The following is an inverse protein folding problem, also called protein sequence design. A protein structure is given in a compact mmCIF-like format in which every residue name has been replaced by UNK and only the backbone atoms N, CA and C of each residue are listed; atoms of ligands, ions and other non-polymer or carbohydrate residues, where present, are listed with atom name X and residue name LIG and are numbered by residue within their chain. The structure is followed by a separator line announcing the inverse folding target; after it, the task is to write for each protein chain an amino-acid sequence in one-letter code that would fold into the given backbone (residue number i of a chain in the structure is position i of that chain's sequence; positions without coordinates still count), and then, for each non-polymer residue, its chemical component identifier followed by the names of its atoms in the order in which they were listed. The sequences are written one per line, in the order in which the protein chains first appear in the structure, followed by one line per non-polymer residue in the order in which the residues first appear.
data_IF_979209470414
#
_entry.id   IF_979209470414
#
_cell.length_a   1.000
_cell.length_b   1.000
_cell.length_c   1.000
_cell.angle_alpha   90.00
_cell.angle_beta   90.00
_cell.angle_gamma   90.00
#
_symmetry.space_group_name_H-M   'P 1'
#
loop_
_entity.id
_entity.type
_entity.pdbx_description
1 polymer ?
#
# COMPACT_ATOMS: atom_id res chain seq x y z
N UNK A 1 9.24 32.70 7.52
CA UNK A 1 7.75 32.32 6.97
C UNK A 1 8.10 32.20 5.30
N UNK A 2 8.04 30.73 5.10
CA UNK A 2 8.86 30.57 4.27
C UNK A 2 6.97 30.94 3.01
N UNK A 3 7.44 31.29 2.70
CA UNK A 3 6.01 32.01 1.67
C UNK A 3 5.82 30.78 0.38
N UNK A 4 4.88 30.21 0.56
CA UNK A 4 4.18 28.99 -0.02
C UNK A 4 4.08 29.59 -1.59
N UNK A 5 5.07 29.38 -2.25
CA UNK A 5 5.21 29.77 -3.55
C UNK A 5 3.68 29.35 -4.84
N UNK A 6 3.45 28.19 -4.33
CA UNK A 6 2.56 27.04 -5.29
C UNK A 6 1.18 27.59 -4.98
N UNK A 7 0.92 27.70 -3.87
CA UNK A 7 -0.14 28.44 -3.50
C UNK A 7 -0.30 29.87 -3.81
N UNK A 8 0.85 30.62 -4.16
CA UNK A 8 0.09 32.25 -4.73
C UNK A 8 0.43 32.21 -6.11
N UNK A 9 1.02 31.07 -6.77
CA UNK A 9 0.95 30.96 -8.03
C UNK A 9 -0.41 29.95 -8.55
N UNK A 10 -0.94 29.26 -7.90
CA UNK A 10 -2.84 28.95 -8.55
C UNK A 10 -3.47 29.93 -7.93
N UNK A 11 -3.19 31.30 -6.87
CA UNK A 11 -4.32 32.53 -6.45
C UNK A 11 -4.04 33.04 -7.87
N UNK A 12 -2.65 33.56 -8.10
CA UNK A 12 -3.01 34.35 -9.46
C UNK A 12 -3.30 33.56 -10.64
N UNK A 13 -2.98 32.44 -10.93
CA UNK A 13 -3.90 31.85 -11.34
C UNK A 13 -5.36 32.01 -12.25
N UNK A 14 -6.04 31.51 -10.59
CA UNK A 14 -7.14 31.75 -10.59
C UNK A 14 -7.61 33.35 -10.91
N UNK A 15 -7.09 34.40 -10.31
CA UNK A 15 -7.73 35.40 -10.41
C UNK A 15 -7.34 36.10 -12.17
N UNK A 16 -6.50 35.60 -12.63
CA UNK A 16 -6.50 35.72 -14.44
C UNK A 16 -7.75 34.74 -15.08
N UNK A 17 -8.17 34.03 -14.69
CA UNK A 17 -9.33 33.18 -15.20
C UNK A 17 -8.83 31.97 -16.11
N UNK A 18 -7.43 31.90 -15.63
CA UNK A 18 -6.74 30.81 -15.98
C UNK A 18 -7.18 29.14 -15.65
N UNK A 19 -7.76 29.71 -14.16
CA UNK A 19 -8.53 28.28 -13.39
C UNK A 19 -9.60 28.22 -12.90
N UNK A 20 -10.76 27.68 -13.38
CA UNK A 20 -11.69 27.15 -12.54
C UNK A 20 -11.88 27.17 -11.28
N UNK A 21 -12.87 28.07 -10.09
CA UNK A 21 -12.97 27.85 -8.93
C UNK A 21 -12.74 26.45 -8.47
N UNK A 22 -13.47 25.02 -8.97
CA UNK A 22 -13.69 23.94 -8.54
C UNK A 22 -12.02 23.09 -8.93
N UNK A 23 -11.34 23.46 -9.75
CA UNK A 23 -10.22 23.44 -10.32
C UNK A 23 -8.89 23.97 -9.33
N UNK A 24 -9.30 25.65 -8.89
CA UNK A 24 -8.92 25.82 -7.42
C UNK A 24 -8.81 25.42 -6.42
N UNK A 25 -9.82 24.62 -5.90
CA UNK A 25 -10.24 24.03 -4.99
C UNK A 25 -9.90 22.71 -4.92
N UNK A 26 -9.43 21.93 -5.61
CA UNK A 26 -8.84 20.44 -5.76
C UNK A 26 -7.35 20.77 -5.62
N UNK A 27 -6.25 22.06 -6.51
CA UNK A 27 -5.46 22.22 -6.59
C UNK A 27 -4.82 22.87 -5.02
N UNK A 28 -5.81 23.42 -4.30
CA UNK A 28 -5.50 24.08 -3.15
C UNK A 28 -5.33 22.65 -1.99
N UNK A 29 -6.39 22.05 -2.29
CA UNK A 29 -7.01 20.44 -1.14
C UNK A 29 -5.33 19.87 -1.34
N UNK A 30 -5.08 19.64 -2.73
CA UNK A 30 -3.47 18.85 -2.77
C UNK A 30 -2.57 19.27 -2.15
N UNK A 31 -2.52 20.49 -1.68
CA UNK A 31 -1.46 21.09 -0.84
C UNK A 31 -1.29 21.19 0.43
N UNK A 32 -2.43 20.78 1.02
CA UNK A 32 -2.75 20.47 2.45
C UNK A 32 -1.79 19.86 3.54
N UNK A 33 -1.25 20.52 4.30
CA UNK A 33 -0.05 19.60 5.23
C UNK A 33 -0.71 20.14 6.79
N UNK A 34 -0.75 19.33 7.58
CA UNK A 34 -0.92 19.02 9.02
C UNK A 34 0.31 19.01 10.03
N UNK A 35 0.45 20.32 10.67
CA UNK A 35 2.03 20.18 11.38
C UNK A 35 1.94 19.84 12.80
N UNK A 36 2.04 18.47 12.89
CA UNK A 36 2.16 18.04 14.69
C UNK A 36 3.10 18.37 15.37
N UNK A 37 3.46 19.22 16.28
CA UNK A 37 4.12 19.73 16.91
C UNK A 37 5.38 20.34 15.92
N UNK A 38 7.01 19.80 16.54
CA UNK A 38 8.24 19.67 15.86
C UNK A 38 8.64 18.96 15.34
N UNK A 39 7.72 17.41 15.52
CA UNK A 39 7.85 16.62 15.25
C UNK A 39 7.66 15.52 13.83
N UNK A 40 6.40 15.77 13.26
CA UNK A 40 5.53 15.62 12.05
C UNK A 40 4.92 16.47 11.63
N UNK A 41 5.04 16.39 10.00
CA UNK A 41 4.56 16.89 9.15
C UNK A 41 3.74 16.36 8.13
N UNK A 42 2.38 15.71 8.60
CA UNK A 42 1.04 15.01 7.69
C UNK A 42 0.46 15.87 5.75
N UNK A 43 0.96 15.17 5.11
CA UNK A 43 0.63 15.08 4.11
C UNK A 43 -0.99 14.77 3.64
N UNK A 44 -1.58 15.47 3.97
CA UNK A 44 -3.31 15.44 4.17
C UNK A 44 -3.88 15.80 2.07
N UNK A 45 -3.11 16.31 1.45
CA UNK A 45 -3.29 16.24 -0.11
C UNK A 45 -2.80 15.59 -0.92
N UNK A 46 -1.97 14.27 -0.24
CA UNK A 46 -1.27 13.21 -0.69
C UNK A 46 -2.46 12.11 -1.77
N UNK A 47 -3.41 12.09 -1.31
CA UNK A 47 -4.66 10.85 -2.08
C UNK A 47 -5.28 11.89 -3.41
N UNK A 48 -5.38 13.66 -3.21
CA UNK A 48 -5.47 14.18 -4.34
C UNK A 48 -4.13 14.02 -5.32
N UNK A 49 -3.07 14.71 -4.93
CA UNK A 49 -2.23 14.85 -5.85
C UNK A 49 -1.60 13.26 -6.36
N UNK A 50 -1.47 12.17 -5.92
CA UNK A 50 -1.15 11.26 -5.66
C UNK A 50 -1.68 9.64 -6.00
N UNK A 51 -2.90 10.30 -5.93
CA UNK A 51 -4.24 9.05 -5.76
C UNK A 51 -4.06 7.60 -5.42
N UNK A 52 -2.83 8.15 -3.99
CA UNK A 52 -2.94 7.31 -3.10
C UNK A 52 -2.78 7.75 -1.14
N UNK A 53 -3.86 7.26 -0.33
CA UNK A 53 -3.59 8.16 1.07
C UNK A 53 -2.00 7.61 1.76
N UNK A 54 -1.82 8.80 2.60
CA UNK A 54 -0.76 9.00 3.59
C UNK A 54 -0.81 8.05 4.18
N UNK A 55 0.49 7.44 4.29
CA UNK A 55 0.46 5.96 5.42
C UNK A 55 1.31 6.39 6.65
N UNK A 56 1.25 6.12 7.38
CA UNK A 56 2.23 6.06 8.40
C UNK A 56 3.42 4.46 8.87
N UNK A 57 4.47 5.00 8.75
CA UNK A 57 5.16 3.61 8.74
C UNK A 57 5.35 3.67 10.80
N UNK A 58 4.87 2.45 11.24
CA UNK A 58 5.37 2.30 12.56
C UNK A 58 6.78 2.45 12.85
N UNK A 59 7.80 1.36 11.96
CA UNK A 59 8.77 0.94 12.60
C UNK A 59 9.62 2.31 12.61
N UNK A 60 10.07 1.72 13.77
CA UNK A 60 11.58 3.03 14.47
C UNK A 60 10.63 4.47 14.91
N UNK A 61 9.37 4.37 15.22
CA UNK A 61 8.88 5.74 15.66
C UNK A 61 8.23 5.15 16.68
N UNK A 62 8.33 6.87 18.11
CA UNK A 62 8.40 6.64 19.63
C UNK A 62 6.92 6.42 19.50
N UNK A 63 6.81 5.19 20.33
CA UNK A 63 5.06 4.95 20.60
C UNK A 63 3.90 6.05 20.93
N UNK A 64 4.75 7.36 21.54
CA UNK A 64 3.86 8.38 21.43
C UNK A 64 3.56 9.51 20.74
N UNK A 65 4.46 9.40 19.56
CA UNK A 65 4.45 10.29 18.45
C UNK A 65 3.90 9.34 17.25
N UNK A 66 4.05 8.07 17.65
CA UNK A 66 2.69 7.17 16.64
C UNK A 66 1.79 7.46 16.86
N UNK A 67 1.12 7.05 17.81
CA UNK A 67 -0.31 7.04 18.68
C UNK A 67 -0.88 8.71 17.79
N UNK A 68 -0.06 9.86 18.94
CA UNK A 68 -0.41 11.66 18.18
C UNK A 68 -0.46 11.39 17.09
N UNK A 69 0.11 11.15 15.97
CA UNK A 69 0.15 10.89 14.50
C UNK A 69 -0.87 10.12 14.05
N UNK A 70 -1.48 9.38 14.19
CA UNK A 70 -2.07 8.28 14.04
C UNK A 70 -3.80 8.65 13.93
N UNK A 71 -3.88 9.63 15.64
CA UNK A 71 -5.30 10.01 15.88
C UNK A 71 -5.64 11.54 15.19
N UNK A 72 -4.51 11.98 15.33
CA UNK A 72 -4.70 13.05 14.45
C UNK A 72 -4.83 13.67 12.90
N UNK A 73 -3.93 12.32 12.30
CA UNK A 73 -4.37 12.14 10.64
C UNK A 73 -5.68 11.82 10.57
N UNK A 74 -6.18 10.59 11.58
CA UNK A 74 -7.79 10.19 11.41
C UNK A 74 -8.35 11.09 11.61
N UNK A 75 -8.04 12.04 12.20
CA UNK A 75 -9.17 13.48 12.93
C UNK A 75 -9.23 14.43 11.78
N UNK A 76 -8.04 14.79 11.08
CA UNK A 76 -8.15 15.65 9.57
C UNK A 76 -8.11 15.12 8.32
N UNK A 77 -8.29 13.77 8.08
CA UNK A 77 -8.03 13.16 6.75
C UNK A 77 -9.09 11.95 6.97
N UNK A 78 -9.79 11.89 8.16
CA UNK A 78 -11.29 10.88 7.91
C UNK A 78 -10.50 9.30 8.23
N UNK A 79 -9.71 9.01 7.73
CA UNK A 79 -8.53 7.70 7.61
C UNK A 79 -7.73 7.85 7.71
N UNK A 80 -7.14 6.88 8.03
CA UNK A 80 -5.11 6.47 8.59
C UNK A 80 -5.17 5.12 8.75
N UNK A 81 -4.08 4.51 7.72
CA UNK A 81 -3.45 3.66 7.44
C UNK A 81 -2.01 3.68 8.33
N UNK A 82 -1.78 2.56 9.15
CA UNK A 82 -0.30 2.57 9.82
C UNK A 82 0.28 1.21 9.54
N UNK A 83 1.55 1.14 8.72
CA UNK A 83 2.15 -0.01 8.40
C UNK A 83 3.06 -1.08 9.38
N UNK A 84 3.61 -1.80 9.40
CA UNK A 84 4.82 -2.40 10.02
C UNK A 84 4.32 -2.11 11.42
N UNK A 85 3.51 -2.20 12.35
CA UNK A 85 2.81 -1.66 13.57
C UNK A 85 2.49 -3.23 14.29
N UNK A 86 3.60 -3.47 15.04
CA UNK A 86 3.37 -4.76 16.13
C UNK A 86 2.71 -4.11 16.61
N UNK A 87 1.92 -5.55 17.37
CA UNK A 87 0.83 -5.81 18.69
C UNK A 87 0.67 -4.79 19.58
N UNK A 88 1.35 -5.00 20.18
CA UNK A 88 1.97 -4.00 21.24
C UNK A 88 1.96 -2.83 21.00
N UNK A 89 2.39 -2.49 20.06
CA UNK A 89 2.13 -0.67 19.86
C UNK A 89 0.60 -0.21 18.81
N UNK A 90 -0.27 -1.42 18.77
CA UNK A 90 -1.37 -0.94 18.07
C UNK A 90 -2.53 -1.10 19.49
N UNK A 91 -2.34 -1.58 20.75
CA UNK A 91 -3.15 -1.82 21.78
C UNK A 91 -3.60 -0.68 22.05
N UNK A 92 -2.47 0.12 22.38
CA UNK A 92 -2.45 1.28 23.32
C UNK A 92 -3.33 2.87 22.37
N UNK A 93 -2.99 2.53 20.90
CA UNK A 93 -3.25 3.44 19.60
C UNK A 93 -5.20 3.13 19.93
N UNK A 94 -5.53 1.77 19.27
CA UNK A 94 -6.88 1.31 19.36
C UNK A 94 -7.70 1.61 21.04
N UNK A 95 -7.13 1.80 21.85
CA UNK A 95 -7.88 1.76 22.51
C UNK A 95 -8.21 3.44 22.88
N UNK A 96 -7.39 4.18 22.73
CA UNK A 96 -7.38 5.68 22.43
C UNK A 96 -8.45 6.75 21.22
N UNK A 97 -8.27 5.48 20.16
CA UNK A 97 -8.96 5.79 19.23
C UNK A 97 -10.51 5.40 19.34
N UNK A 98 -10.74 4.31 20.36
CA UNK A 98 -12.13 4.04 20.58
C UNK A 98 -12.91 5.15 21.40
N UNK A 99 -11.77 5.41 22.49
CA UNK A 99 -12.12 6.83 23.38
C UNK A 99 -12.92 8.11 22.55
N UNK A 100 -12.47 8.18 21.45
CA UNK A 100 -12.67 9.23 20.94
C UNK A 100 -13.73 8.85 19.45
N UNK A 101 -14.38 7.87 19.87
CA UNK A 101 -15.21 7.56 18.54
C UNK A 101 -14.72 6.98 17.26
N UNK A 102 -13.57 6.78 17.12
CA UNK A 102 -12.94 6.08 16.13
C UNK A 102 -12.47 4.77 15.61
N UNK A 103 -13.28 4.12 14.76
CA UNK A 103 -13.31 3.01 14.60
C UNK A 103 -11.39 2.70 14.41
N UNK A 104 -11.34 1.12 14.59
CA UNK A 104 -10.08 0.84 14.24
C UNK A 104 -9.94 -0.60 13.87
N UNK A 105 -9.25 -1.52 13.27
CA UNK A 105 -9.16 -2.37 12.11
C UNK A 105 -7.57 -2.91 12.47
N UNK A 106 -7.56 -3.91 13.00
CA UNK A 106 -6.00 -4.23 13.07
C UNK A 106 -5.95 -5.85 12.18
N UNK A 107 -5.18 -5.55 11.26
CA UNK A 107 -5.04 -7.16 10.68
C UNK A 107 -3.35 -6.86 10.46
N UNK A 108 -3.53 -8.44 11.86
CA UNK A 108 -2.44 -9.05 12.53
C UNK A 108 -1.37 -9.26 11.40
N UNK A 109 -1.86 -10.66 10.56
CA UNK A 109 -0.87 -11.29 9.71
C UNK A 109 -0.33 -9.91 8.60
N UNK A 110 -0.79 -8.66 8.03
CA UNK A 110 0.08 -7.98 8.12
C UNK A 110 0.60 -6.23 8.14
N UNK A 111 0.64 -6.74 10.06
CA UNK A 111 0.92 -5.92 10.99
C UNK A 111 0.37 -4.44 10.68
N UNK A 112 -0.67 -4.14 10.38
CA UNK A 112 -1.35 -2.96 9.73
C UNK A 112 -2.48 -2.85 10.72
N UNK A 113 -2.71 -1.48 10.99
CA UNK A 113 -3.35 -0.72 11.72
C UNK A 113 -4.23 0.73 10.75
N UNK A 114 -5.83 0.35 10.40
CA UNK A 114 -6.44 1.05 10.15
C UNK A 114 -7.87 2.05 10.86
N UNK A 115 -7.44 3.00 10.75
CA UNK A 115 -8.25 4.00 11.47
C UNK A 115 -9.29 4.81 10.53
N UNK A 116 -10.03 4.84 11.39
CA UNK A 116 -11.85 5.54 10.78
C UNK A 116 -12.46 6.26 11.27
N UNK A 117 -13.04 7.41 11.02
CA UNK A 117 -14.04 8.04 11.07
C UNK A 117 -15.43 8.11 9.96
N UNK A 118 -15.44 7.40 9.04
CA UNK A 118 -15.96 7.05 8.09
C UNK A 118 -15.85 6.08 7.91
N UNK A 119 -17.35 5.37 6.51
CA UNK A 119 -16.82 4.21 5.93
C UNK A 119 -15.52 3.83 5.24
N UNK A 120 -15.53 2.17 4.85
CA UNK A 120 -14.41 1.76 3.73
C UNK A 120 -14.92 2.63 2.48
N UNK A 121 -13.69 2.76 2.08
CA UNK A 121 -13.28 3.12 0.45
C UNK A 121 -14.51 2.59 -0.87
N UNK A 122 -14.65 3.91 -1.10
CA UNK A 122 -15.90 3.01 -2.11
C UNK A 122 -15.04 2.30 -3.17
N UNK A 123 -15.60 1.70 -3.82
CA UNK A 123 -15.13 0.33 -4.85
C UNK A 123 -15.46 1.19 -5.59
N UNK A 124 -14.14 1.19 -6.88
CA UNK A 124 -13.40 1.66 -7.94
C UNK A 124 -13.69 1.20 -9.16
N UNK A 125 -13.93 -0.55 -8.75
CA UNK A 125 -14.24 -1.59 -10.09
C UNK A 125 -12.59 -2.25 -10.15
N UNK A 126 -11.45 -1.68 -9.52
CA UNK A 126 -9.67 -2.62 -10.13
C UNK A 126 -9.93 -3.70 -9.02
N UNK A 127 -9.34 -4.66 -9.54
CA UNK A 127 -9.20 -6.19 -9.17
C UNK A 127 -7.52 -6.32 -8.99
N UNK A 128 -7.53 -6.59 -8.11
CA UNK A 128 -5.42 -6.83 -7.62
C UNK A 128 -5.86 -8.32 -7.21
N UNK A 129 -5.02 -9.02 -7.86
CA UNK A 129 -4.85 -10.33 -7.16
C UNK A 129 -3.35 -10.67 -6.64
N UNK A 130 -3.86 -11.23 -5.47
CA UNK A 130 -2.04 -10.95 -4.69
C UNK A 130 -1.75 -12.67 -4.55
N UNK A 131 -0.93 -12.80 -4.62
CA UNK A 131 -0.42 -14.31 -4.57
C UNK A 131 0.99 -14.37 -3.47
N UNK A 132 0.99 -15.38 -2.98
CA UNK A 132 2.38 -15.82 -2.32
C UNK A 132 3.29 -17.25 -2.49
N UNK A 133 4.40 -17.56 -2.59
CA UNK A 133 5.41 -18.82 -3.02
C UNK A 133 5.01 -19.29 -1.32
N UNK A 134 5.23 -18.97 -0.32
CA UNK A 134 5.35 -19.81 0.99
C UNK A 134 4.10 -18.70 1.61
N UNK A 135 4.38 -19.77 3.29
CA UNK A 135 3.68 -19.03 4.18
C UNK A 135 4.18 -18.30 4.91
N UNK A 136 5.48 -18.32 4.85
CA UNK A 136 6.08 -16.78 5.62
C UNK A 136 6.21 -15.67 4.40
N UNK A 137 5.72 -15.84 3.43
CA UNK A 137 5.28 -14.92 2.01
C UNK A 137 4.50 -13.57 2.89
N UNK A 138 3.14 -14.43 3.30
CA UNK A 138 1.69 -14.14 3.78
C UNK A 138 1.71 -12.53 4.27
N UNK A 139 2.94 -12.13 5.38
CA UNK A 139 3.13 -11.18 5.89
C UNK A 139 2.89 -9.99 4.85
N UNK A 140 3.84 -10.03 3.91
CA UNK A 140 4.32 -8.90 3.11
C UNK A 140 3.08 -8.94 1.79
N UNK A 141 2.46 -9.87 1.63
CA UNK A 141 1.45 -9.84 0.98
C UNK A 141 0.04 -9.18 1.35
N UNK A 142 -0.16 -9.59 2.30
CA UNK A 142 -1.40 -9.09 2.99
C UNK A 142 -1.01 -7.83 3.35
N UNK A 143 0.39 -6.75 3.55
CA UNK A 143 0.33 -5.57 3.56
C UNK A 143 -0.32 -4.89 2.12
N UNK A 144 0.32 -5.35 0.95
CA UNK A 144 -0.32 -5.13 -0.16
C UNK A 144 -2.02 -5.39 -0.57
N UNK A 145 -1.97 -6.30 0.37
CA UNK A 145 -3.29 -6.41 0.02
C UNK A 145 -4.64 -5.58 0.57
N UNK A 146 -3.97 -5.10 1.95
CA UNK A 146 -4.58 -4.00 3.37
C UNK A 146 -4.62 -2.60 2.15
N UNK A 147 -3.78 -2.46 1.57
CA UNK A 147 -2.94 -0.72 0.57
C UNK A 147 -4.25 -0.99 -0.67
N UNK A 148 -4.53 -1.71 -1.02
CA UNK A 148 -5.24 -1.94 -2.57
C UNK A 148 -6.48 -1.95 -1.99
N UNK A 149 -6.86 -2.36 -1.08
CA UNK A 149 -8.45 -2.33 -0.16
C UNK A 149 -8.53 -1.26 0.16
N UNK A 150 -7.77 -0.21 1.07
CA UNK A 150 -8.22 0.96 1.03
C UNK A 150 -7.70 2.08 0.47
N UNK A 151 -7.22 1.91 -1.35
CA UNK A 151 -7.63 2.37 -2.43
C UNK A 151 -8.87 2.19 -2.77
N UNK A 152 -9.71 1.27 -2.94
CA UNK A 152 -10.93 1.19 -3.33
C UNK A 152 -10.83 -0.57 -4.23
N UNK A 153 -9.99 -1.11 -4.20
CA UNK A 153 -10.01 -2.37 -5.13
C UNK A 153 -10.41 -3.32 -4.53
N UNK A 154 -11.17 -4.31 -5.25
CA UNK A 154 -11.51 -6.12 -5.08
C UNK A 154 -10.20 -6.72 -5.29
N UNK A 155 -9.62 -7.07 -3.87
CA UNK A 155 -8.25 -8.00 -3.85
C UNK A 155 -8.80 -9.33 -3.79
N UNK A 156 -8.28 -10.22 -4.75
CA UNK A 156 -8.20 -11.63 -4.45
C UNK A 156 -6.83 -12.51 -4.41
N UNK A 157 -6.88 -13.41 -3.31
CA UNK A 157 -5.92 -13.91 -3.48
C UNK A 157 -5.31 -14.98 -3.27
N UNK A 158 -3.98 -15.76 -3.51
CA UNK A 158 -3.87 -17.22 -3.55
C UNK A 158 -2.40 -17.35 -2.67
N UNK A 159 -2.52 -18.16 -1.55
CA UNK A 159 -1.37 -18.27 -0.77
C UNK A 159 -0.73 -19.77 -0.54
N UNK A 160 0.48 -19.86 -0.75
CA UNK A 160 1.31 -21.01 -0.57
C UNK A 160 1.56 -22.06 -1.93
N UNK A 161 1.32 -21.17 -2.71
CA UNK A 161 1.51 -21.84 -3.93
C UNK A 161 2.63 -21.46 -5.00
N UNK A 162 3.65 -22.17 -4.16
CA UNK A 162 5.17 -21.86 -4.79
C UNK A 162 5.71 -22.75 -5.68
N UNK A 163 6.87 -22.21 -6.22
CA UNK A 163 7.43 -22.67 -7.24
C UNK A 163 7.75 -25.08 -7.08
N UNK A 164 8.09 -25.10 -5.63
CA UNK A 164 8.19 -26.14 -5.30
C UNK A 164 7.15 -26.88 -5.25
N UNK A 165 5.67 -26.42 -5.48
CA UNK A 165 4.49 -27.05 -5.39
C UNK A 165 4.02 -26.85 -6.61
N UNK A 166 4.19 -26.75 -7.93
CA UNK A 166 3.97 -25.46 -8.87
C UNK A 166 2.29 -26.68 -9.19
N UNK A 167 2.22 -27.48 -8.91
CA UNK A 167 0.81 -28.04 -9.85
C UNK A 167 -0.22 -27.31 -8.49
N UNK A 168 -0.13 -26.62 -7.28
CA UNK A 168 -1.15 -25.57 -6.78
C UNK A 168 -1.32 -24.50 -7.76
N UNK A 169 -0.49 -23.85 -7.87
CA UNK A 169 -0.81 -22.67 -8.73
C UNK A 169 -1.88 -22.77 -10.00
N UNK A 170 -1.78 -23.98 -10.58
CA UNK A 170 -2.43 -24.32 -11.69
C UNK A 170 -4.33 -23.84 -11.01
N UNK A 171 -4.65 -24.58 -10.18
CA UNK A 171 -6.10 -24.44 -10.00
C UNK A 171 -6.43 -22.62 -8.61
N UNK A 172 -5.27 -22.85 -8.27
CA UNK A 172 -5.58 -20.91 -7.87
C UNK A 172 -5.50 -20.05 -8.37
N UNK A 173 -4.88 -20.05 -10.04
CA UNK A 173 -4.54 -18.79 -10.80
C UNK A 173 -6.40 -18.60 -11.30
N UNK A 174 -6.55 -19.60 -11.56
CA UNK A 174 -8.06 -19.80 -12.34
C UNK A 174 -8.90 -18.82 -11.90
N UNK A 175 -9.25 -18.49 -10.84
CA UNK A 175 -10.63 -17.37 -10.00
C UNK A 175 -9.54 -16.37 -10.26
N UNK A 176 -8.38 -15.64 -10.53
CA UNK A 176 -7.48 -14.93 -10.05
C UNK A 176 -7.12 -14.04 -11.37
N UNK A 177 -7.70 -14.75 -12.92
CA UNK A 177 -7.72 -14.64 -14.09
C UNK A 177 -8.30 -13.47 -14.44
N UNK A 178 -9.33 -12.90 -13.54
CA UNK A 178 -10.32 -11.58 -14.02
C UNK A 178 -9.44 -10.62 -13.20
N UNK A 179 -8.41 -10.72 -12.54
CA UNK A 179 -7.78 -9.09 -12.14
C UNK A 179 -6.98 -8.41 -13.00
N UNK A 180 -6.96 -7.07 -12.73
CA UNK A 180 -6.13 -6.30 -13.70
C UNK A 180 -4.65 -5.91 -13.85
N UNK A 181 -4.07 -6.79 -12.37
CA UNK A 181 -2.89 -6.87 -12.17
C UNK A 181 -2.60 -8.12 -10.81
N UNK A 182 -1.29 -8.51 -10.84
CA UNK A 182 -1.16 -9.43 -10.09
C UNK A 182 0.15 -8.86 -9.08
N UNK A 183 0.48 -9.12 -8.04
CA UNK A 183 0.91 -9.00 -6.67
C UNK A 183 1.73 -10.60 -6.50
N UNK A 184 2.76 -10.50 -7.07
CA UNK A 184 3.74 -11.34 -6.13
C UNK A 184 4.68 -11.80 -5.52
N UNK A 185 4.38 -11.90 -4.21
CA UNK A 185 5.70 -12.32 -3.33
C UNK A 185 6.02 -13.72 -3.29
N UNK A 186 7.54 -13.76 -3.08
CA UNK A 186 8.18 -14.57 -2.98
C UNK A 186 9.67 -14.36 -2.39
N UNK A 187 10.19 -15.36 -1.12
CA UNK A 187 11.85 -14.92 -0.69
C UNK A 187 11.87 -16.35 -1.43
N UNK A 188 13.02 -16.96 -0.68
CA UNK A 188 14.17 -18.04 -1.56
C UNK A 188 14.86 -17.64 -3.09
N UNK A 189 14.70 -18.04 -3.64
CA UNK A 189 15.18 -17.82 -4.85
C UNK A 189 14.23 -16.96 -5.85
N UNK A 190 12.90 -16.95 -5.64
CA UNK A 190 11.87 -15.66 -6.12
C UNK A 190 11.73 -15.99 -7.35
N UNK A 191 11.24 -17.41 -7.33
CA UNK A 191 10.84 -17.77 -8.72
C UNK A 191 9.95 -17.43 -9.22
N UNK A 192 8.35 -17.73 -8.08
CA UNK A 192 7.01 -17.59 -8.44
C UNK A 192 6.52 -16.48 -9.73
N UNK A 193 7.38 -15.19 -8.95
CA UNK A 193 6.80 -14.18 -9.74
C UNK A 193 7.28 -14.67 -11.23
N UNK A 194 8.12 -15.20 -11.95
CA UNK A 194 8.78 -14.97 -13.22
C UNK A 194 7.94 -16.06 -13.93
N UNK A 195 7.09 -17.08 -12.92
CA UNK A 195 5.96 -18.27 -13.57
C UNK A 195 5.17 -17.75 -13.83
N UNK A 196 4.10 -16.79 -12.97
CA UNK A 196 3.42 -16.50 -13.26
C UNK A 196 2.93 -15.43 -14.07
N UNK A 197 4.20 -14.33 -13.91
CA UNK A 197 4.22 -13.45 -15.59
C UNK A 197 4.21 -14.23 -16.97
N UNK A 198 4.67 -15.55 -16.75
CA UNK A 198 4.80 -16.20 -18.07
C UNK A 198 3.30 -17.06 -18.77
N UNK A 199 2.65 -16.94 -17.62
CA UNK A 199 1.13 -17.72 -17.36
C UNK A 199 -0.07 -16.63 -17.98
N UNK A 200 0.26 -15.56 -17.42
CA UNK A 200 -0.97 -14.22 -17.15
C UNK A 200 -0.66 -13.49 -18.28
N UNK A 201 -2.04 -12.67 -19.17
CA UNK A 201 -1.62 -11.33 -19.98
C UNK A 201 -1.77 -10.08 -19.65
N UNK A 202 -1.60 -10.19 -17.88
CA UNK A 202 -1.87 -8.76 -17.22
C UNK A 202 -0.25 -8.53 -16.78
N UNK A 203 0.14 -7.20 -16.29
CA UNK A 203 1.09 -6.67 -15.43
C UNK A 203 1.36 -7.60 -14.21
N UNK A 204 2.60 -7.77 -14.00
CA UNK A 204 3.07 -8.56 -12.99
C UNK A 204 3.96 -7.62 -12.47
N UNK A 205 3.45 -7.80 -10.97
CA UNK A 205 4.58 -7.27 -9.80
C UNK A 205 5.68 -8.12 -9.04
N UNK A 206 6.76 -8.28 -9.26
CA UNK A 206 7.15 -9.04 -8.20
C UNK A 206 7.53 -8.16 -6.46
N UNK A 207 7.34 -8.95 -5.74
CA UNK A 207 8.19 -8.53 -4.68
C UNK A 207 8.89 -9.73 -3.74
N UNK A 208 10.30 -9.13 -3.48
CA UNK A 208 11.25 -10.17 -3.35
C UNK A 208 10.76 -9.63 -1.42
N UNK A 209 11.03 -11.16 -0.82
CA UNK A 209 10.80 -11.27 0.68
C UNK A 209 11.67 -11.82 1.50
N UNK A 210 11.91 -10.87 2.39
CA UNK A 210 13.50 -11.03 3.32
C UNK A 210 13.15 -12.48 3.88
N UNK A 211 12.21 -13.40 3.98
CA UNK A 211 12.43 -14.38 5.34
C UNK A 211 12.89 -15.27 4.11
N UNK A 212 13.98 -16.13 4.18
CA UNK A 212 15.06 -16.97 3.47
C UNK A 212 16.47 -17.26 4.47
N UNK A 213 16.85 -18.26 4.12
CA UNK A 213 18.47 -18.33 4.45
C UNK A 213 18.81 -19.00 3.47
N UNK A 214 20.30 -19.49 3.68
CA UNK A 214 21.11 -19.42 2.72
C UNK A 214 22.20 -19.02 2.11
N UNK A 215 22.59 -19.25 0.92
CA UNK A 215 23.99 -18.25 0.39
C UNK A 215 23.45 -17.07 0.29
N UNK A 216 22.38 -16.55 -0.06
CA UNK A 216 22.02 -14.75 -0.04
C UNK A 216 20.65 -14.38 0.22
N UNK A 217 20.58 -15.08 1.78
CA UNK A 217 19.82 -14.45 2.49
C UNK A 217 19.33 -12.55 2.77
N UNK A 218 18.25 -12.79 3.03
CA UNK A 218 17.75 -11.15 3.44
C UNK A 218 16.86 -10.72 2.38
N UNK A 219 15.95 -11.65 1.52
CA UNK A 219 15.89 -11.57 0.43
C UNK A 219 16.51 -10.85 -1.33
N UNK A 220 17.70 -11.04 -1.14
CA UNK A 220 18.87 -10.81 -2.24
C UNK A 220 19.10 -11.62 -3.27
N UNK A 221 18.44 -13.04 -2.91
CA UNK A 221 18.63 -14.09 -4.16
C UNK A 221 17.08 -13.58 -5.08
N UNK A 222 16.30 -13.85 -4.08
CA UNK A 222 14.72 -13.45 -4.36
C UNK A 222 14.17 -12.15 -5.51
N UNK A 223 15.54 -10.88 -4.85
CA UNK A 223 15.72 -9.36 -5.78
C UNK A 223 16.62 -9.77 -6.94
N UNK A 224 17.89 -10.72 -6.91
CA UNK A 224 18.24 -10.98 -8.17
C UNK A 224 17.94 -11.45 -9.50
N UNK A 225 17.04 -12.41 -8.76
CA UNK A 225 16.28 -13.86 -9.29
C UNK A 225 15.07 -12.59 -10.31
N UNK A 226 14.36 -12.26 -9.87
CA UNK A 226 13.17 -11.51 -10.17
C UNK A 226 13.73 -10.22 -11.41
N UNK A 227 15.01 -9.07 -10.98
CA UNK A 227 15.40 -8.97 -11.59
C UNK A 227 16.33 -9.24 -12.87
N UNK A 228 16.22 -10.88 -13.24
CA UNK A 228 17.38 -11.03 -14.13
C UNK A 228 16.21 -12.18 -14.78
N UNK A 229 15.03 -12.11 -14.45
CA UNK A 229 13.72 -12.91 -15.03
C UNK A 229 13.81 -12.70 -16.73
N UNK A 230 13.69 -13.40 -17.60
CA UNK A 230 13.08 -13.48 -18.79
C UNK A 230 12.04 -13.27 -18.71
N UNK A 231 11.25 -13.50 -18.15
CA UNK A 231 9.59 -13.30 -17.98
C UNK A 231 9.31 -11.55 -17.78
N UNK A 232 8.58 -10.75 -18.50
CA UNK A 232 7.96 -9.71 -18.58
C UNK A 232 7.39 -9.14 -17.16
N UNK A 233 8.15 -8.20 -16.16
CA UNK A 233 7.41 -8.56 -14.57
C UNK A 233 7.92 -7.18 -14.23
N UNK A 234 7.51 -6.13 -13.52
CA UNK A 234 7.98 -5.22 -12.56
C UNK A 234 8.42 -5.66 -10.71
N UNK A 235 9.42 -5.23 -10.45
CA UNK A 235 9.97 -5.56 -9.42
C UNK A 235 10.13 -4.05 -8.51
N UNK A 236 9.18 -4.52 -7.41
CA UNK A 236 9.77 -3.46 -6.22
C UNK A 236 10.46 -3.87 -5.14
N UNK A 237 11.47 -3.28 -3.73
CA UNK A 237 12.39 -3.75 -3.38
C UNK A 237 11.98 -4.72 -2.60
N UNK A 238 12.39 -5.25 -1.68
CA UNK A 238 12.53 -6.37 -1.10
C UNK A 238 11.79 -5.77 -0.10
N UNK A 239 10.43 -6.82 0.80
CA UNK A 239 9.40 -6.30 1.57
C UNK A 239 8.31 -5.56 1.43
N UNK A 240 8.74 -4.21 0.52
CA UNK A 240 7.91 -3.67 -0.25
C UNK A 240 6.91 -4.15 -0.40
N UNK A 241 5.42 -4.66 0.40
CA UNK A 241 4.06 -4.50 0.33
C UNK A 241 3.12 -3.95 0.00
N UNK A 242 3.61 -2.84 0.64
CA UNK A 242 2.93 -1.33 1.09
C UNK A 242 2.96 -0.88 -0.63
N UNK A 243 4.13 -0.49 -1.65
CA UNK A 243 4.56 -0.19 -2.73
C UNK A 243 3.86 -1.11 -3.61
N UNK A 244 3.57 -2.14 -3.36
CA UNK A 244 3.34 -3.13 -4.62
C UNK A 244 1.82 -2.95 -4.78
N UNK A 245 1.65 -2.94 -3.48
CA UNK A 245 -0.29 -2.58 -3.01
C UNK A 245 -0.60 -1.62 -4.04
N UNK A 246 0.05 -0.47 -3.55
CA UNK A 246 -0.39 0.87 -3.52
C UNK A 246 -0.42 1.05 -5.21
N UNK A 247 0.86 0.55 -5.95
CA UNK A 247 1.17 0.58 -7.19
C UNK A 247 0.41 -0.47 -8.16
N UNK A 248 0.36 -1.73 -7.79
CA UNK A 248 -1.30 -2.45 -8.46
C UNK A 248 -2.24 -1.78 -8.05
N UNK A 249 -2.71 -1.29 -7.60
CA UNK A 249 -4.08 -0.69 -7.33
C UNK A 249 -4.43 0.93 -8.45
N UNK A 250 -3.07 1.15 -8.30
CA UNK A 250 -3.07 2.61 -9.61
C UNK A 250 -3.38 2.36 -10.63
N UNK A 251 -2.51 0.42 -11.05
CA UNK A 251 -2.46 0.17 -12.69
C UNK A 251 -3.95 -0.53 -12.39
N UNK A 252 -4.94 -1.04 -11.65
CA UNK A 252 -6.16 -1.43 -11.59
C UNK A 252 -6.69 -0.91 -12.16
N UNK A 253 -7.13 0.30 -11.29
CA UNK A 253 -7.98 1.76 -11.43
C UNK A 253 -7.89 2.12 -12.99
N UNK A 254 -6.83 1.87 -13.43
CA UNK A 254 -6.51 2.71 -15.42
C UNK A 254 -7.06 1.52 -15.99
N UNK A 255 -7.59 0.37 -15.61
CA UNK A 255 -8.43 -0.80 -16.71
C UNK A 255 -9.62 -1.08 -16.63
N UNK A 256 -10.42 0.03 -15.73
CA UNK A 256 -12.05 0.02 -15.60
C UNK A 256 -12.25 1.55 -16.12
#
# INVERSE_FOLDING_TARGET
MLKNRALQDLLDQYKKGDLSVEAAAVAIEGLRLDRIGDFACMDLGRNVRCGMPEVVLAEGKDPAHLATIAIRHTQAAGRCVITRIERDQSGPIRKSADQLGITSEYHEAGRILVLATGPAPAKNGGIVAVITAGTSDIQVAEEAKVIAEEMGCEVRTAYDVGAAGIHRLFPALKPLLAAHVFVVCAGREGTLPSIVAGLVDKPVIGVPVSVGYGYMGGGQAALASMLQSCSVLSVVNIDAGFTAGAFAARIARMGV
#
